data_IF_012902284981
#
_entry.id   IF_012902284981
#
_cell.length_a   1.000
_cell.length_b   1.000
_cell.length_c   1.000
_cell.angle_alpha   90.00
_cell.angle_beta   90.00
_cell.angle_gamma   90.00
#
_symmetry.space_group_name_H-M   'P 1'
#
loop_
_entity.id
_entity.type
_entity.pdbx_description
1 polymer ?
#
# COMPACT_ATOMS: atom_id res chain seq x y z
N UNK A 1 -21.37 27.56 0.80
CA UNK A 1 -20.85 27.05 2.25
C UNK A 1 -20.93 25.42 2.04
N UNK A 2 -19.90 25.20 1.68
CA UNK A 2 -19.76 23.34 1.53
C UNK A 2 -19.76 23.40 2.91
N UNK A 3 -20.74 22.45 3.92
CA UNK A 3 -20.42 22.00 4.85
C UNK A 3 -19.70 20.47 4.44
N UNK A 4 -18.52 20.86 5.33
CA UNK A 4 -17.74 19.52 5.81
C UNK A 4 -18.10 18.76 6.65
N UNK A 5 -18.90 18.00 5.86
CA UNK A 5 -19.51 16.68 6.82
C UNK A 5 -18.14 15.55 6.83
N UNK A 6 -17.89 15.06 8.40
CA UNK A 6 -16.78 15.05 8.88
C UNK A 6 -17.53 13.36 10.00
N UNK A 7 -17.08 12.56 9.14
CA UNK A 7 -17.60 11.04 9.92
C UNK A 7 -16.39 10.42 10.74
N UNK A 8 -16.73 10.21 12.23
CA UNK A 8 -15.88 9.09 12.67
C UNK A 8 -16.28 7.62 12.27
N UNK A 9 -15.00 7.59 12.00
CA UNK A 9 -14.89 5.67 11.88
C UNK A 9 -14.24 5.20 12.54
N UNK A 10 -14.50 4.15 13.68
CA UNK A 10 -14.37 3.58 14.67
C UNK A 10 -14.50 1.77 13.83
N UNK A 11 -14.60 1.55 12.92
CA UNK A 11 -14.63 -0.02 12.36
C UNK A 11 -14.06 -0.08 10.88
N UNK A 12 -13.16 -1.03 10.63
CA UNK A 12 -12.67 -1.76 9.80
C UNK A 12 -13.06 -2.88 9.37
N UNK A 13 -14.11 -3.02 8.49
CA UNK A 13 -14.74 -4.59 8.45
C UNK A 13 -14.64 -4.92 6.86
N UNK A 14 -13.73 -4.40 6.38
CA UNK A 14 -13.63 -4.61 4.63
C UNK A 14 -12.70 -5.23 4.77
N UNK A 15 -13.10 -6.54 4.49
CA UNK A 15 -11.50 -7.38 3.98
C UNK A 15 -11.52 -7.66 2.42
N UNK A 16 -12.03 -7.70 1.64
CA UNK A 16 -12.34 -7.52 0.32
C UNK A 16 -12.43 -6.79 0.05
N UNK A 17 -11.27 -5.87 -1.13
CA UNK A 17 -11.73 -4.86 -1.61
C UNK A 17 -12.07 -5.15 -3.06
N UNK A 18 -12.98 -4.27 -3.94
CA UNK A 18 -13.27 -4.22 -5.38
C UNK A 18 -12.21 -4.86 -6.45
N UNK A 19 -10.92 -4.34 -6.13
CA UNK A 19 -9.84 -3.79 -6.95
C UNK A 19 -9.02 -5.58 -6.88
N UNK A 20 -10.00 -6.48 -6.02
CA UNK A 20 -9.06 -7.72 -5.82
C UNK A 20 -8.38 -8.41 -4.94
N UNK A 21 -7.97 -7.04 -4.09
CA UNK A 21 -6.97 -7.07 -2.88
C UNK A 21 -7.85 -7.97 -1.73
N UNK A 22 -7.14 -8.72 -0.72
CA UNK A 22 -7.54 -8.36 0.44
C UNK A 22 -6.70 -8.46 1.71
N UNK A 23 -7.21 -8.23 2.84
CA UNK A 23 -6.74 -8.24 4.06
C UNK A 23 -6.13 -9.57 4.64
N UNK A 24 -4.66 -8.67 4.58
CA UNK A 24 -3.65 -10.04 4.44
C UNK A 24 -2.91 -10.19 3.42
N UNK A 25 -3.17 -9.71 2.11
CA UNK A 25 -2.43 -9.46 0.96
C UNK A 25 -0.84 -8.72 1.17
N UNK A 26 0.35 -9.79 0.24
CA UNK A 26 1.64 -8.84 0.53
C UNK A 26 1.75 -8.30 -0.67
N UNK A 27 1.89 -6.61 -0.86
CA UNK A 27 2.09 -5.77 -2.27
C UNK A 27 4.06 -5.59 -2.48
N UNK A 28 4.57 -5.84 -3.35
CA UNK A 28 5.73 -5.40 -3.70
C UNK A 28 5.81 -4.13 -4.54
N UNK A 29 6.52 -3.00 -4.08
CA UNK A 29 6.52 -1.79 -4.78
C UNK A 29 7.44 -2.27 -6.20
N UNK A 30 7.01 -1.86 -6.92
CA UNK A 30 7.10 -2.21 -8.35
C UNK A 30 7.78 -1.23 -8.88
N UNK A 31 7.71 0.36 -8.79
CA UNK A 31 8.37 1.72 -8.61
C UNK A 31 8.33 2.73 -7.35
N UNK A 32 9.56 2.88 -7.50
CA UNK A 32 10.34 3.76 -6.53
C UNK A 32 9.12 5.14 -5.93
N UNK A 33 8.45 4.95 -4.61
CA UNK A 33 7.20 6.03 -4.54
C UNK A 33 8.04 7.06 -3.36
N UNK A 34 7.97 8.08 -4.34
CA UNK A 34 8.64 9.40 -3.60
C UNK A 34 7.71 10.25 -3.18
N UNK A 35 7.64 10.47 -1.56
CA UNK A 35 6.66 11.41 -0.42
C UNK A 35 6.75 12.21 -0.82
N UNK A 36 5.82 13.07 -1.10
CA UNK A 36 5.28 14.53 -0.97
C UNK A 36 4.58 15.28 -0.31
N UNK A 37 5.31 16.71 0.02
CA UNK A 37 4.29 17.48 0.87
C UNK A 37 3.85 18.06 0.10
N UNK A 38 2.66 18.21 -0.52
CA UNK A 38 1.96 18.89 -1.41
C UNK A 38 2.83 19.01 -2.75
N UNK A 39 3.16 19.99 -3.49
CA UNK A 39 4.19 19.78 -4.83
C UNK A 39 5.47 19.47 -4.65
N UNK A 40 6.14 19.47 -3.28
CA UNK A 40 7.46 19.32 -3.00
C UNK A 40 8.30 18.13 -2.16
N UNK A 41 8.59 17.41 -2.97
CA UNK A 41 9.34 16.14 -2.46
C UNK A 41 10.10 15.77 -1.32
N UNK A 42 9.54 15.27 -0.04
CA UNK A 42 10.08 15.20 1.13
C UNK A 42 11.37 14.78 1.24
N UNK A 43 12.48 13.90 0.47
CA UNK A 43 13.07 13.42 0.20
C UNK A 43 12.81 11.67 0.94
N UNK A 44 12.16 11.74 1.27
CA UNK A 44 11.52 9.90 1.73
C UNK A 44 11.50 9.46 0.50
N UNK A 45 11.84 8.18 0.15
CA UNK A 45 11.52 7.25 -0.78
C UNK A 45 11.48 5.85 -0.43
N UNK A 46 10.14 5.02 -0.43
CA UNK A 46 10.04 3.80 -0.57
C UNK A 46 10.64 3.11 -1.91
N UNK A 47 11.80 2.25 -1.79
CA UNK A 47 12.03 1.78 -2.89
C UNK A 47 11.62 0.76 -3.45
N UNK A 48 12.08 -0.01 -4.58
CA UNK A 48 11.38 -0.98 -5.50
C UNK A 48 11.85 -2.17 -4.53
N UNK A 49 11.33 -2.99 -4.42
CA UNK A 49 11.03 -4.17 -3.59
C UNK A 49 10.49 -4.00 -2.40
N UNK A 50 10.30 -3.24 -1.73
CA UNK A 50 9.41 -2.97 -0.17
C UNK A 50 8.11 -3.72 -0.49
N UNK A 51 8.45 -4.36 0.29
CA UNK A 51 6.91 -5.38 0.84
C UNK A 51 6.02 -4.79 1.64
N UNK A 52 4.38 -4.68 1.69
CA UNK A 52 3.61 -3.45 2.45
C UNK A 52 2.85 -4.76 2.58
N UNK A 53 1.65 -4.61 3.61
CA UNK A 53 0.85 -5.40 3.75
C UNK A 53 -0.70 -4.51 3.80
N UNK A 54 -1.12 -5.47 3.14
CA UNK A 54 -2.82 -4.85 2.98
C UNK A 54 -4.02 -5.14 4.11
N UNK A 55 -4.43 -4.06 5.01
CA UNK A 55 -5.22 -3.77 6.13
C UNK A 55 -6.51 -4.04 5.72
N UNK A 56 -7.24 -4.32 6.71
CA UNK A 56 -8.91 -3.95 6.56
C UNK A 56 -9.14 -2.83 6.23
N UNK A 57 -10.57 -2.12 5.09
CA UNK A 57 -11.01 -0.91 4.97
C UNK A 57 -12.08 -0.55 5.99
N UNK A 58 -13.42 0.49 5.40
CA UNK A 58 -13.93 0.53 5.79
C UNK A 58 -14.76 0.52 4.26
N UNK A 59 -15.97 0.30 4.88
CA UNK A 59 -17.08 -0.48 4.08
C UNK A 59 -17.59 0.42 3.12
N UNK A 60 -17.60 2.27 4.09
CA UNK A 60 -18.52 3.05 3.35
C UNK A 60 -16.83 3.54 1.69
N UNK A 61 -15.85 3.65 2.35
CA UNK A 61 -14.55 3.71 1.38
C UNK A 61 -13.96 2.74 0.10
N UNK A 62 -14.94 1.71 0.01
CA UNK A 62 -14.26 0.37 -0.53
C UNK A 62 -13.16 0.68 -1.91
N UNK A 63 -12.91 1.38 -2.19
CA UNK A 63 -12.02 2.31 -3.45
C UNK A 63 -10.92 2.71 -2.65
N UNK A 64 -11.09 3.01 -1.16
CA UNK A 64 -9.44 3.38 -0.69
C UNK A 64 -8.53 1.93 -0.05
N UNK A 65 -7.86 1.59 -0.56
CA UNK A 65 -7.04 0.79 0.51
C UNK A 65 -6.34 0.97 1.36
N UNK A 66 -6.31 0.39 2.32
CA UNK A 66 -5.18 0.71 3.32
C UNK A 66 -4.19 -0.27 3.71
N UNK A 67 -3.39 0.19 3.88
CA UNK A 67 -2.01 -0.69 3.57
C UNK A 67 -1.04 -0.49 4.58
N UNK A 68 -0.14 -1.25 5.21
CA UNK A 68 0.85 -1.18 6.14
C UNK A 68 2.55 -1.15 5.49
N UNK A 69 3.27 -0.40 6.03
CA UNK A 69 4.27 -0.30 5.20
C UNK A 69 5.67 -1.33 6.45
N UNK A 70 6.85 -1.84 5.91
CA UNK A 70 7.72 -2.64 6.65
C UNK A 70 7.66 -1.94 8.18
N UNK A 71 7.88 -0.71 8.14
CA UNK A 71 8.27 0.31 9.45
C UNK A 71 6.96 0.08 10.41
N UNK A 72 6.24 -0.64 9.87
CA UNK A 72 4.74 -0.03 10.40
C UNK A 72 3.84 0.71 10.36
N UNK A 73 3.94 1.74 9.78
CA UNK A 73 3.20 2.63 9.23
C UNK A 73 2.06 2.63 8.69
N UNK A 74 0.51 2.50 8.86
CA UNK A 74 -0.03 2.62 7.81
C UNK A 74 -0.23 4.30 6.68
N UNK A 75 -1.17 3.66 5.45
CA UNK A 75 -1.15 4.53 4.40
C UNK A 75 -2.13 3.70 3.61
N UNK A 76 -2.61 4.80 3.00
CA UNK A 76 -3.74 4.66 2.21
C UNK A 76 -3.20 4.87 0.42
N UNK A 77 -4.33 4.09 -0.35
CA UNK A 77 -3.82 4.17 -1.83
C UNK A 77 -4.92 3.52 -2.22
N UNK A 78 -5.20 4.74 -4.14
CA UNK A 78 -6.68 4.12 -4.52
C UNK A 78 -6.52 2.95 -5.17
N UNK A 79 -7.86 2.16 -4.88
CA UNK A 79 -7.55 0.59 -5.84
C UNK A 79 -7.69 1.11 -7.59
N UNK A 80 -7.71 2.30 -8.13
CA UNK A 80 -7.99 2.23 -9.16
C UNK A 80 -6.85 1.98 -10.06
N UNK A 81 -5.59 2.73 -9.59
CA UNK A 81 -4.39 3.02 -10.30
C UNK A 81 -3.04 2.19 -8.75
N UNK A 82 -3.80 1.33 -7.86
CA UNK A 82 -2.52 0.33 -7.13
C UNK A 82 -1.62 -0.33 -7.45
N UNK A 83 -2.33 -1.08 -8.75
CA UNK A 83 -1.62 -2.14 -9.60
C UNK A 83 -0.47 -1.58 -10.66
N UNK A 84 -0.75 -0.26 -10.48
CA UNK A 84 0.61 0.61 -11.75
C UNK A 84 2.00 0.44 -10.59
N UNK A 85 1.97 0.99 -9.35
CA UNK A 85 2.75 0.99 -8.26
C UNK A 85 3.32 -0.40 -7.57
N UNK A 86 2.23 -1.00 -7.41
CA UNK A 86 2.70 -2.43 -7.00
C UNK A 86 2.41 -3.89 -7.43
N UNK A 87 2.95 -4.48 -6.82
CA UNK A 87 2.32 -6.31 -7.42
C UNK A 87 1.89 -7.02 -6.11
N UNK A 88 0.67 -8.06 -6.47
CA UNK A 88 0.36 -8.76 -5.27
C UNK A 88 1.27 -9.95 -5.35
N UNK A 89 2.11 -9.80 -4.50
CA UNK A 89 3.14 -11.23 -3.82
C UNK A 89 2.12 -12.47 -4.04
N UNK A 90 2.19 -13.69 -5.20
CA UNK A 90 1.56 -14.60 -5.12
C UNK A 90 2.72 -15.84 -4.72
N UNK A 91 3.77 -15.26 -4.83
CA UNK A 91 4.84 -16.59 -3.73
C UNK A 91 5.47 -15.98 -2.74
N UNK A 92 5.75 -16.14 -1.59
CA UNK A 92 6.63 -15.95 -0.38
C UNK A 92 8.25 -16.07 -0.89
N UNK A 93 8.69 -17.00 -1.60
CA UNK A 93 10.16 -17.20 -1.34
C UNK A 93 10.91 -16.87 -2.94
N UNK A 94 10.05 -15.33 -3.07
CA UNK A 94 11.65 -14.65 -3.85
C UNK A 94 12.37 -13.69 -3.26
N UNK A 95 13.12 -14.66 -2.61
CA UNK A 95 14.05 -13.70 -1.93
C UNK A 95 15.20 -13.48 -3.37
N UNK A 96 16.04 -11.64 -2.82
CA UNK A 96 16.52 -11.21 -4.07
C UNK A 96 17.52 -12.62 -4.82
N UNK A 97 18.00 -12.27 -5.64
CA UNK A 97 19.35 -13.31 -5.91
C UNK A 97 20.44 -12.28 -5.42
N UNK A 98 20.88 -13.62 -4.40
CA UNK A 98 22.22 -13.06 -4.04
C UNK A 98 23.43 -13.21 -4.90
N UNK A 99 23.14 -12.12 -5.46
CA UNK A 99 24.71 -11.97 -6.34
C UNK A 99 25.58 -11.86 -5.06
N UNK A 100 26.72 -12.73 -4.47
CA UNK A 100 27.77 -12.56 -3.78
C UNK A 100 28.38 -13.12 -4.92
N UNK A 101 29.69 -12.06 -5.12
CA UNK A 101 30.56 -12.86 -5.88
C UNK A 101 31.74 -14.09 -5.36
N UNK A 102 32.03 -14.99 -5.81
CA UNK A 102 33.21 -15.83 -5.48
C UNK A 102 34.36 -15.27 -4.84
N UNK A 103 35.00 -15.47 -3.39
CA UNK A 103 36.87 -16.02 -3.91
C UNK A 103 36.50 -17.54 -4.18
#
# INVERSE_FOLDING_TARGET
>A
MSSNEYRLVTEYELVDYPCGLSAGDRLRVKVAIVVHQGSKPTGVVHPVGDVWTVLRGVVDEPDIVWLRQPDGKSHTWTGSDIFETFEKVTNPQEEPPSHAPRP
#
